data_IF_171750977381
#
_entry.id   IF_171750977381
#
_cell.length_a   1.000
_cell.length_b   1.000
_cell.length_c   1.000
_cell.angle_alpha   90.00
_cell.angle_beta   90.00
_cell.angle_gamma   90.00
#
_symmetry.space_group_name_H-M   'P 1'
#
loop_
_entity.id
_entity.type
_entity.pdbx_description
1 polymer ?
#
# COMPACT_ATOMS: atom_id res chain seq x y z
N UNK A 1 35.07 -13.30 9.03
CA UNK A 1 34.99 -12.52 8.20
C UNK A 1 33.25 -11.62 8.25
N UNK A 2 33.14 -10.72 8.88
CA UNK A 2 31.85 -10.41 8.88
C UNK A 2 31.21 -9.88 6.96
N UNK A 3 29.86 -9.71 7.13
CA UNK A 3 29.73 -9.98 5.62
C UNK A 3 29.83 -8.19 5.36
N UNK A 4 30.28 -7.76 4.00
CA UNK A 4 30.18 -6.17 3.97
C UNK A 4 28.73 -5.56 4.10
N UNK A 5 28.64 -4.63 4.80
CA UNK A 5 27.22 -4.06 4.73
C UNK A 5 26.58 -3.23 3.29
N UNK A 6 27.87 -2.95 2.45
CA UNK A 6 27.03 -2.56 1.40
C UNK A 6 26.56 -3.81 0.72
N UNK A 7 26.91 -4.73 0.30
CA UNK A 7 26.56 -6.09 -0.40
C UNK A 7 25.13 -6.07 0.05
N UNK A 8 24.71 -5.96 1.50
CA UNK A 8 23.29 -6.36 2.09
C UNK A 8 22.33 -5.15 1.46
N UNK A 9 22.27 -3.90 1.87
CA UNK A 9 22.32 -3.09 0.99
C UNK A 9 21.84 -2.92 -0.29
N UNK A 10 22.52 -3.39 -1.29
CA UNK A 10 22.13 -3.40 -2.44
C UNK A 10 21.43 -4.59 -2.83
N UNK A 11 21.13 -5.68 -2.29
CA UNK A 11 20.35 -6.97 -1.97
C UNK A 11 19.07 -6.37 -1.80
N UNK A 12 18.72 -6.14 -0.72
CA UNK A 12 17.86 -5.27 -0.12
C UNK A 12 17.03 -4.23 -1.02
N UNK A 13 17.66 -3.15 -1.76
CA UNK A 13 17.37 -2.49 -2.47
C UNK A 13 16.94 -2.53 -4.34
N UNK A 14 17.84 -4.15 -4.56
CA UNK A 14 16.67 -4.75 -5.60
C UNK A 14 15.84 -5.83 -5.10
N UNK A 15 15.40 -5.89 -4.22
CA UNK A 15 14.34 -6.70 -4.11
C UNK A 15 13.53 -6.27 -3.81
N UNK A 16 13.40 -4.23 -3.49
CA UNK A 16 12.69 -3.43 -3.45
C UNK A 16 12.07 -3.05 -5.05
N UNK A 17 13.07 -3.07 -6.30
CA UNK A 17 12.78 -2.90 -7.55
C UNK A 17 11.64 -4.36 -7.74
N UNK A 18 11.67 -5.38 -7.12
CA UNK A 18 10.46 -6.43 -7.89
C UNK A 18 8.69 -6.01 -7.32
N UNK A 19 8.48 -4.69 -7.14
CA UNK A 19 6.98 -4.80 -6.61
C UNK A 19 6.15 -4.19 -7.74
N UNK A 20 5.14 -4.68 -8.21
CA UNK A 20 4.48 -4.50 -8.99
C UNK A 20 3.55 -3.32 -8.16
N UNK A 21 2.45 -2.58 -9.28
CA UNK A 21 1.67 -1.97 -8.64
C UNK A 21 0.65 -1.31 -10.02
N UNK A 22 -0.76 -1.36 -9.37
CA UNK A 22 -1.74 -1.14 -10.48
C UNK A 22 -1.91 0.25 -9.72
N UNK A 23 -2.13 1.28 -10.55
CA UNK A 23 -2.78 2.48 -10.41
C UNK A 23 -3.93 3.19 -11.31
N UNK A 24 -4.93 3.67 -10.09
CA UNK A 24 -6.30 4.01 -10.82
C UNK A 24 -6.15 4.96 -10.35
N UNK A 25 -6.66 6.08 -11.41
CA UNK A 25 -6.66 7.68 -11.22
C UNK A 25 -8.60 7.80 -12.09
N UNK A 26 -9.07 8.52 -10.95
CA UNK A 26 -10.52 8.75 -11.75
C UNK A 26 -10.40 10.83 -10.92
N UNK A 27 -11.02 10.81 -12.21
CA UNK A 27 -11.62 12.31 -12.13
C UNK A 27 -13.81 12.89 -11.63
N UNK A 28 -13.51 12.92 -10.56
CA UNK A 28 -15.06 13.63 -9.89
C UNK A 28 -15.38 15.33 -10.35
N UNK A 29 -16.38 14.72 -10.15
CA UNK A 29 -17.23 16.87 -11.18
C UNK A 29 -16.83 17.93 -9.44
N UNK A 30 -16.54 17.13 -8.29
CA UNK A 30 -16.06 17.89 -7.22
C UNK A 30 -15.50 17.24 -5.84
N UNK A 31 -14.59 17.62 -5.40
CA UNK A 31 -13.99 17.54 -4.57
C UNK A 31 -14.95 16.19 -3.23
N UNK A 32 -16.29 16.93 -2.74
CA UNK A 32 -17.15 15.85 -1.75
C UNK A 32 -17.76 14.08 -2.46
N UNK A 33 -17.91 14.34 -4.07
CA UNK A 33 -18.32 13.28 -4.62
C UNK A 33 -16.62 12.43 -4.16
N UNK A 34 -15.58 12.93 -4.90
CA UNK A 34 -14.47 12.10 -4.72
C UNK A 34 -14.00 11.70 -3.34
N UNK A 35 -13.96 12.39 -2.29
CA UNK A 35 -14.68 12.16 -0.61
C UNK A 35 -15.48 10.91 -0.29
N UNK A 36 -16.54 11.36 -1.18
CA UNK A 36 -17.15 9.81 -0.60
C UNK A 36 -16.73 8.44 -1.76
N UNK A 37 -16.09 8.49 -2.86
CA UNK A 37 -15.73 7.47 -3.65
C UNK A 37 -14.53 7.19 -3.01
N UNK A 38 -13.58 8.06 -2.53
CA UNK A 38 -12.55 7.29 -2.13
C UNK A 38 -12.75 6.83 -0.56
N UNK A 39 -13.76 6.95 0.32
CA UNK A 39 -14.27 5.95 1.41
C UNK A 39 -14.60 4.36 0.70
N UNK A 40 -15.42 4.98 -0.08
CA UNK A 40 -15.81 3.66 -0.65
C UNK A 40 -14.91 2.55 -1.23
N UNK A 41 -13.66 3.34 -1.89
CA UNK A 41 -12.69 2.63 -1.96
C UNK A 41 -11.85 2.42 -1.19
N UNK A 42 -11.47 2.89 0.08
CA UNK A 42 -10.43 2.43 1.06
C UNK A 42 -11.47 1.13 1.78
N UNK A 43 -12.77 1.12 2.08
CA UNK A 43 -13.29 -0.01 2.48
C UNK A 43 -13.49 -1.22 1.35
N UNK A 44 -13.84 -0.94 0.37
CA UNK A 44 -13.91 -2.03 -0.37
C UNK A 44 -12.22 -2.54 -0.15
N UNK A 45 -11.35 -2.11 -0.41
CA UNK A 45 -9.95 -2.33 -0.76
C UNK A 45 -9.03 -2.94 0.42
N UNK A 46 -9.68 -2.69 1.58
CA UNK A 46 -9.25 -2.90 3.01
C UNK A 46 -9.69 -3.96 3.07
N UNK A 47 -11.11 -4.11 2.80
CA UNK A 47 -11.90 -5.75 2.92
C UNK A 47 -10.83 -6.99 1.91
N UNK A 48 -10.30 -6.45 1.23
CA UNK A 48 -9.56 -7.51 0.28
C UNK A 48 -8.00 -7.50 0.57
N UNK A 49 -7.54 -6.87 1.36
CA UNK A 49 -5.91 -6.80 1.87
C UNK A 49 -5.78 -8.45 1.95
N UNK A 50 -5.97 -9.22 3.19
CA UNK A 50 -5.51 -10.16 3.17
C UNK A 50 -5.95 -11.02 2.24
N UNK A 51 -6.96 -10.90 1.10
CA UNK A 51 -7.37 -11.97 -0.22
C UNK A 51 -6.37 -11.99 -0.98
N UNK A 52 -5.51 -10.99 -1.00
CA UNK A 52 -4.42 -10.63 -2.17
C UNK A 52 -3.05 -10.65 -1.75
N UNK A 53 -3.03 -10.47 -0.29
CA UNK A 53 -1.52 -9.94 0.31
C UNK A 53 -0.96 -8.88 -0.76
N UNK A 54 -1.72 -7.55 -0.33
CA UNK A 54 -1.32 -6.41 -1.00
C UNK A 54 -0.01 -5.99 0.50
N UNK A 55 0.66 -5.18 -0.40
CA UNK A 55 1.87 -4.74 0.27
C UNK A 55 1.98 -2.86 0.84
N UNK A 56 0.92 -2.64 -0.38
CA UNK A 56 0.84 -0.70 0.04
C UNK A 56 -0.49 -0.61 -0.58
N UNK A 57 -1.65 0.35 -0.04
CA UNK A 57 -2.31 0.94 -0.54
C UNK A 57 -2.32 2.34 -0.10
N UNK A 58 -2.51 3.01 -1.15
CA UNK A 58 -2.81 4.66 -1.09
C UNK A 58 -3.57 5.50 -1.66
N UNK A 59 -4.77 5.80 -1.27
CA UNK A 59 -5.53 6.65 -1.89
C UNK A 59 -5.48 7.94 -1.41
N UNK A 60 -5.41 8.85 -2.42
CA UNK A 60 -5.01 9.96 -2.48
C UNK A 60 -6.63 11.00 -2.76
N UNK A 61 -6.58 12.15 -2.11
CA UNK A 61 -7.78 13.19 -2.66
C UNK A 61 -7.13 14.52 -3.62
N UNK A 62 -7.01 14.68 -4.81
CA UNK A 62 -6.78 16.04 -5.27
C UNK A 62 -7.73 17.25 -5.02
N UNK A 63 -7.07 18.55 -4.89
CA UNK A 63 -7.78 19.58 -4.42
C UNK A 63 -8.89 19.89 -5.63
N UNK A 64 -8.81 19.35 -6.95
CA UNK A 64 -9.86 19.33 -8.08
C UNK A 64 -10.84 18.42 -8.28
N UNK A 65 -11.34 17.46 -7.22
CA UNK A 65 -11.91 16.01 -7.03
C UNK A 65 -11.27 14.96 -7.59
N UNK A 66 -9.77 14.84 -7.84
CA UNK A 66 -9.02 13.75 -8.13
C UNK A 66 -9.16 13.41 -7.28
N UNK A 67 -8.96 11.57 -7.44
CA UNK A 67 -9.13 10.74 -7.37
C UNK A 67 -7.60 9.89 -7.34
N UNK A 68 -6.91 9.49 -6.43
CA UNK A 68 -5.77 8.50 -7.35
C UNK A 68 -5.04 7.35 -6.11
N UNK A 69 -5.53 6.47 -7.06
CA UNK A 69 -5.42 4.90 -5.83
C UNK A 69 -4.02 3.91 -6.43
N UNK A 70 -3.43 3.78 -5.59
CA UNK A 70 -2.12 2.92 -6.01
C UNK A 70 -2.19 1.68 -5.23
N UNK A 71 -2.13 0.74 -5.75
CA UNK A 71 -1.64 -0.57 -4.90
C UNK A 71 -0.28 -1.46 -5.32
N UNK A 72 0.05 -1.73 -4.66
CA UNK A 72 1.56 -2.54 -4.50
C UNK A 72 1.62 -3.66 -4.11
N UNK A 73 2.23 -4.55 -4.96
CA UNK A 73 2.19 -6.24 -4.58
C UNK A 73 3.72 -6.58 -4.64
N UNK A 74 3.67 -7.41 -4.49
CA UNK A 74 5.14 -8.48 -3.99
C UNK A 74 5.27 -8.84 -5.52
N UNK A 75 4.65 -9.59 -5.91
CA UNK A 75 4.61 -10.65 -7.37
C UNK A 75 3.75 -10.02 -8.43
N UNK A 76 4.30 -10.93 -9.37
CA UNK A 76 3.44 -10.20 -10.92
C UNK A 76 2.58 -11.03 -10.81
N UNK A 77 2.30 -12.58 -10.24
CA UNK A 77 0.88 -13.49 -10.16
C UNK A 77 -0.37 -12.73 -9.65
N UNK A 78 0.54 -12.05 -7.66
CA UNK A 78 -0.69 -11.69 -7.50
C UNK A 78 -0.93 -10.27 -8.06
N UNK A 79 -0.65 -9.39 -9.03
CA UNK A 79 -1.07 -8.67 -9.48
C UNK A 79 -2.19 -8.99 -11.16
N UNK A 80 -1.44 -9.88 -11.52
CA UNK A 80 -2.49 -10.34 -12.31
C UNK A 80 -3.95 -11.41 -11.61
N UNK A 81 -3.62 -11.78 -10.79
CA UNK A 81 -5.10 -12.65 -10.04
C UNK A 81 -6.05 -11.34 -9.54
N UNK A 82 -5.47 -10.18 -9.13
CA UNK A 82 -6.33 -8.94 -8.56
C UNK A 82 -6.51 -8.32 -10.54
N UNK A 83 -6.22 -8.33 -10.84
CA UNK A 83 -6.40 -7.89 -12.27
C UNK A 83 -7.91 -8.43 -13.08
N UNK A 84 -8.16 -10.02 -12.81
CA UNK A 84 -8.83 -11.06 -13.48
C UNK A 84 -10.05 -10.57 -12.49
N UNK A 85 -9.70 -10.02 -11.57
CA UNK A 85 -11.31 -9.78 -10.29
C UNK A 85 -11.72 -8.15 -10.51
N UNK A 86 -10.04 -7.33 -11.10
CA UNK A 86 -10.47 -6.35 -10.77
C UNK A 86 -11.74 -5.50 -11.50
N UNK A 87 -12.24 -6.21 -12.71
CA UNK A 87 -13.45 -5.58 -13.06
C UNK A 87 -14.57 -5.28 -12.77
N UNK A 88 -15.13 -6.61 -11.72
CA UNK A 88 -16.12 -6.47 -10.98
C UNK A 88 -15.86 -5.28 -9.85
N UNK A 89 -15.34 -4.56 -9.03
CA UNK A 89 -14.81 -3.29 -8.67
C UNK A 89 -15.07 -2.26 -9.27
N UNK A 90 -14.08 -1.85 -10.31
CA UNK A 90 -14.86 -0.97 -11.46
C UNK A 90 -16.45 -1.17 -11.80
N UNK A 91 -16.74 -2.28 -12.13
CA UNK A 91 -18.18 -2.23 -12.57
C UNK A 91 -18.58 -1.85 -11.60
N UNK A 92 -18.87 -1.61 -9.95
CA UNK A 92 -19.69 -1.41 -8.61
C UNK A 92 -18.84 0.44 -8.78
N UNK A 93 -17.80 0.55 -9.09
CA UNK A 93 -17.56 1.93 -8.97
C UNK A 93 -18.46 2.36 -9.78
N UNK A 94 -18.07 1.88 -11.50
CA UNK A 94 -19.58 2.74 -12.29
C UNK A 94 -20.74 2.93 -11.93
N UNK A 95 -21.08 1.76 -11.29
CA UNK A 95 -22.71 2.02 -10.92
C UNK A 95 -22.95 2.74 -9.63
N UNK A 96 -22.54 3.27 -9.37
CA UNK A 96 -21.95 4.04 -7.56
C UNK A 96 -22.18 5.51 -8.26
N UNK A 97 -20.92 5.68 -9.02
CA UNK A 97 -20.37 7.20 -9.31
C UNK A 97 -20.36 7.87 -10.63
N UNK A 98 -20.73 9.09 -11.15
CA UNK A 98 -20.18 9.66 -12.00
C UNK A 98 -18.59 10.05 -12.23
N UNK A 99 -18.10 9.63 -12.95
CA UNK A 99 -16.35 10.46 -12.85
C UNK A 99 -15.90 9.81 -14.23
N UNK A 100 -14.78 10.58 -14.61
CA UNK A 100 -14.02 10.20 -15.84
C UNK A 100 -12.65 9.30 -15.60
N UNK A 101 -12.34 8.52 -16.27
CA UNK A 101 -11.17 7.92 -16.16
C UNK A 101 -10.31 8.40 -16.81
N UNK A 102 -9.02 8.42 -15.90
CA UNK A 102 -7.61 9.08 -16.66
C UNK A 102 -6.51 7.84 -16.57
N UNK A 103 -6.73 7.08 -17.75
CA UNK A 103 -5.46 5.63 -17.72
C UNK A 103 -4.42 6.58 -17.85
N UNK A 104 -3.58 6.46 -17.00
CA UNK A 104 -1.80 6.68 -16.72
C UNK A 104 -1.26 5.59 -16.38
N UNK A 105 -0.58 4.69 -17.21
CA UNK A 105 0.45 3.88 -17.24
C UNK A 105 2.37 4.17 -16.91
N UNK A 106 2.51 4.07 -16.08
CA UNK A 106 4.30 3.92 -16.14
C UNK A 106 4.83 3.06 -15.06
N UNK A 107 6.16 2.79 -14.92
CA UNK A 107 6.86 2.14 -14.18
C UNK A 107 7.60 3.08 -13.12
N UNK A 108 7.33 2.85 -12.16
CA UNK A 108 8.42 3.88 -10.94
C UNK A 108 9.60 3.69 -10.92
N UNK A 109 10.30 4.29 -11.75
CA UNK A 109 12.47 4.84 -11.83
C UNK A 109 12.44 4.57 -10.47
N UNK A 110 11.98 5.27 -9.50
CA UNK A 110 12.94 5.52 -8.02
C UNK A 110 11.62 5.58 -7.30
N UNK A 111 11.45 4.81 -5.78
CA UNK A 111 10.05 4.97 -5.49
C UNK A 111 11.05 5.13 -3.71
N UNK A 112 10.93 6.33 -3.09
CA UNK A 112 11.83 6.85 -1.54
C UNK A 112 10.42 6.49 -0.73
N UNK A 113 10.09 5.88 -0.17
CA UNK A 113 9.67 5.90 1.35
C UNK A 113 10.74 6.22 2.60
N UNK A 114 10.79 7.03 3.17
CA UNK A 114 11.75 7.26 4.26
C UNK A 114 11.26 6.21 5.83
N UNK A 115 11.29 5.31 5.54
CA UNK A 115 10.79 4.07 6.80
C UNK A 115 10.14 4.47 8.06
N UNK A 116 9.34 4.43 8.21
CA UNK A 116 9.06 4.06 9.93
C UNK A 116 9.68 3.22 10.53
N UNK A 117 10.96 3.47 11.36
CA UNK A 117 11.44 2.21 11.79
C UNK A 117 10.84 1.60 12.86
N UNK A 118 10.20 0.57 12.66
CA UNK A 118 9.81 -0.97 13.76
C UNK A 118 10.85 -0.79 14.22
N UNK A 119 11.19 -0.36 15.49
CA UNK A 119 12.18 -0.83 16.38
C UNK A 119 11.58 -2.71 16.73
N UNK A 120 12.33 -3.38 15.93
CA UNK A 120 12.28 -4.89 16.89
C UNK A 120 12.80 -4.25 18.50
N UNK A 121 12.04 -4.14 19.41
CA UNK A 121 12.33 -4.65 21.15
C UNK A 121 12.66 -5.86 21.39
N UNK A 122 13.78 -6.29 20.94
CA UNK A 122 14.58 -7.77 21.30
C UNK A 122 14.71 -6.85 23.03
N UNK A 123 13.72 -7.53 23.65
CA UNK A 123 13.79 -7.61 25.18
C UNK A 123 14.47 -8.72 24.80
N UNK A 124 15.83 -8.94 25.61
CA UNK A 124 16.44 -9.53 25.97
C UNK A 124 17.23 -9.37 27.19
N UNK A 125 16.74 -9.66 28.44
CA UNK A 125 17.29 -10.14 29.82
C UNK A 125 16.38 -10.69 30.64
N UNK A 126 16.50 -11.32 31.69
CA UNK A 126 15.52 -11.62 32.66
C UNK A 126 15.15 -10.54 33.99
N UNK A 127 13.97 -10.12 33.91
CA UNK A 127 14.09 -9.36 34.89
C UNK A 127 13.89 -9.96 36.45
N UNK A 128 15.14 -9.41 37.03
CA UNK A 128 14.96 -9.15 38.42
C UNK A 128 13.79 -8.72 38.67
N UNK A 129 12.62 -9.60 39.04
CA UNK A 129 11.69 -8.94 40.28
C UNK A 129 12.74 -8.24 42.01
N UNK A 130 12.54 -7.10 42.23
CA UNK A 130 13.21 -6.64 43.64
C UNK A 130 11.50 -7.58 44.62
N UNK A 131 11.75 -8.29 45.48
CA UNK A 131 10.87 -8.31 46.64
C UNK A 131 10.96 -7.27 47.41
N UNK A 132 9.97 -6.84 47.32
CA UNK A 132 9.11 -5.67 48.46
C UNK A 132 8.65 -6.71 49.60
N UNK A 133 9.84 -6.89 50.51
CA UNK A 133 9.91 -7.50 51.42
C UNK A 133 11.57 -6.88 52.30
N UNK A 134 11.09 -5.84 52.76
CA UNK A 134 11.64 -5.11 54.03
C UNK A 134 10.94 -4.22 54.44
N UNK A 135 10.26 -4.24 55.65
CA UNK A 135 9.83 -3.48 56.32
C UNK A 135 11.25 -3.17 57.26
#
# INVERSE_FOLDING_TARGET
MLPNQWSTICLINWKRYKMYAKIYQYKFSNVNEAKVAAAFCSDYLGGKIAEYKFQAINVAIGKGGDLSILIKFEDINKLKKYEEKAQSFINELKGSFVFKENHFAGVFVLNYEAEASASELKMSGPVKVLDESNA
#
